data_IF_668527142505
#
_entry.id   IF_668527142505
#
_cell.length_a   1.000
_cell.length_b   1.000
_cell.length_c   1.000
_cell.angle_alpha   90.00
_cell.angle_beta   90.00
_cell.angle_gamma   90.00
#
_symmetry.space_group_name_H-M   'P 1'
#
loop_
_entity.id
_entity.type
_entity.pdbx_description
1 polymer ?
#
# COMPACT_ATOMS: atom_id res chain seq x y z
N UNK A 1 -27.91 -3.50 40.94
CA UNK A 1 -27.62 -2.25 39.94
C UNK A 1 -26.37 -2.85 38.88
N UNK A 2 -27.30 -3.52 37.81
CA UNK A 2 -26.55 -3.90 36.28
C UNK A 2 -25.64 -2.89 36.08
N UNK A 3 -24.42 -2.57 35.31
CA UNK A 3 -24.40 -1.71 34.24
C UNK A 3 -22.75 -2.34 34.43
N UNK A 4 -22.32 -2.62 33.09
CA UNK A 4 -20.97 -2.61 32.60
C UNK A 4 -20.40 -0.95 32.35
N UNK A 5 -19.30 -0.84 32.08
CA UNK A 5 -18.38 -1.36 31.13
C UNK A 5 -17.03 -1.63 31.86
N UNK A 6 -16.36 -2.44 31.79
CA UNK A 6 -14.66 -2.38 31.44
C UNK A 6 -14.72 -2.11 30.06
N UNK A 7 -14.03 -0.55 29.59
CA UNK A 7 -14.07 -0.34 28.62
C UNK A 7 -12.65 -0.88 28.54
N UNK A 8 -12.41 -2.34 27.66
CA UNK A 8 -11.76 -2.64 26.49
C UNK A 8 -11.84 -2.23 25.90
N UNK A 9 -10.73 -1.42 25.07
CA UNK A 9 -10.86 -0.96 23.93
C UNK A 9 -11.21 -1.53 22.86
N UNK A 10 -12.03 -1.09 21.93
CA UNK A 10 -12.71 -1.91 20.56
C UNK A 10 -11.60 -2.26 19.90
N UNK A 11 -11.57 -3.73 19.15
CA UNK A 11 -10.71 -4.92 19.11
C UNK A 11 -11.14 -4.42 17.62
N UNK A 12 -10.95 -3.50 16.82
CA UNK A 12 -10.90 -3.17 15.29
C UNK A 12 -9.91 -2.29 14.69
N UNK A 13 -8.96 -1.52 15.42
CA UNK A 13 -7.91 -0.69 14.70
C UNK A 13 -7.03 -2.29 14.43
N UNK A 14 -7.78 -3.07 13.09
CA UNK A 14 -7.02 -4.27 12.64
C UNK A 14 -6.93 -3.28 11.43
N UNK A 15 -5.16 -3.20 11.25
CA UNK A 15 -4.82 -2.96 10.11
C UNK A 15 -4.57 -1.24 9.79
N UNK A 16 -3.59 -0.62 10.43
CA UNK A 16 -2.31 -0.14 9.55
C UNK A 16 -1.98 -0.89 8.78
N UNK A 17 -2.22 -1.63 8.26
CA UNK A 17 -1.43 -2.63 7.33
C UNK A 17 -0.68 -1.87 6.14
N UNK A 18 0.97 -1.50 7.01
CA UNK A 18 2.31 -1.31 6.19
C UNK A 18 1.95 -2.19 5.16
N UNK A 19 0.70 -2.42 4.13
CA UNK A 19 0.99 -2.81 2.88
C UNK A 19 2.41 -2.15 2.43
N UNK A 20 3.68 -2.30 2.20
CA UNK A 20 4.33 -1.54 0.69
C UNK A 20 3.22 -1.03 -0.33
N UNK A 21 2.88 0.30 -0.18
CA UNK A 21 2.43 0.75 -1.03
C UNK A 21 3.27 0.25 -2.66
N UNK A 22 3.37 -0.97 -3.15
CA UNK A 22 3.19 -1.03 -4.68
C UNK A 22 3.06 -0.12 -5.10
N UNK A 23 3.81 0.69 -6.21
CA UNK A 23 3.32 1.25 -6.99
C UNK A 23 2.33 1.33 -7.57
N UNK A 24 1.18 2.15 -6.80
CA UNK A 24 -0.29 2.28 -7.96
C UNK A 24 -0.06 2.20 -8.98
N UNK A 25 -1.08 1.79 -10.32
CA UNK A 25 -1.01 2.63 -11.46
C UNK A 25 -0.73 3.54 -12.09
N UNK A 26 -1.53 4.63 -11.06
CA UNK A 26 -1.59 5.40 -10.90
C UNK A 26 -0.56 6.57 -10.66
N UNK A 27 0.07 5.84 -9.40
CA UNK A 27 1.50 6.50 -8.89
C UNK A 27 2.48 6.02 -10.62
N UNK A 28 2.08 5.10 -11.38
CA UNK A 28 3.17 5.12 -12.68
C UNK A 28 3.04 5.44 -13.54
N UNK A 29 1.56 5.86 -13.83
CA UNK A 29 1.08 7.04 -15.14
C UNK A 29 1.79 8.06 -14.75
N UNK A 30 1.96 8.77 -13.33
CA UNK A 30 3.02 9.99 -12.71
C UNK A 30 4.11 9.84 -13.49
N UNK A 31 4.82 8.53 -13.30
CA UNK A 31 5.77 8.66 -12.94
C UNK A 31 6.86 8.80 -14.10
N UNK A 32 7.73 10.07 -14.28
CA UNK A 32 8.44 10.20 -15.88
C UNK A 32 9.44 8.92 -16.15
N UNK A 33 9.38 9.52 -17.64
CA UNK A 33 10.47 8.02 -18.20
C UNK A 33 11.36 8.09 -17.93
N UNK A 34 12.39 8.52 -16.96
CA UNK A 34 13.30 8.51 -16.17
C UNK A 34 13.23 7.29 -15.07
N UNK A 35 12.44 7.80 -14.43
CA UNK A 35 11.58 7.09 -13.12
C UNK A 35 10.94 5.63 -13.33
N UNK A 36 10.60 5.52 -14.29
CA UNK A 36 10.15 4.24 -15.08
C UNK A 36 11.23 3.48 -15.74
N UNK A 37 12.07 3.99 -16.21
CA UNK A 37 13.50 3.09 -16.17
C UNK A 37 14.07 2.69 -15.39
N UNK A 38 14.07 3.40 -14.27
CA UNK A 38 14.94 3.04 -12.54
C UNK A 38 13.74 1.93 -12.36
N UNK A 39 13.10 1.49 -12.50
CA UNK A 39 11.70 1.08 -11.47
C UNK A 39 11.89 -0.42 -12.12
N UNK A 40 12.24 -0.19 -13.95
CA UNK A 40 12.52 -1.62 -14.71
C UNK A 40 13.64 -2.07 -14.40
N UNK A 41 14.88 -1.85 -13.69
CA UNK A 41 15.86 -1.96 -13.43
C UNK A 41 16.29 -2.57 -12.33
N UNK A 42 15.36 -2.25 -11.29
CA UNK A 42 15.37 -2.78 -9.57
C UNK A 42 13.99 -3.40 -9.83
N UNK A 43 13.22 -3.25 -10.42
CA UNK A 43 12.24 -4.66 -10.09
C UNK A 43 11.47 -4.48 -11.43
N UNK A 44 11.59 -5.52 -12.77
CA UNK A 44 11.41 -5.94 -14.22
C UNK A 44 10.08 -6.32 -13.42
N UNK A 45 9.85 -7.00 -12.69
CA UNK A 45 8.46 -7.97 -12.06
C UNK A 45 7.59 -6.73 -12.12
N UNK A 46 7.35 -5.38 -10.98
CA UNK A 46 6.50 -4.85 -10.68
C UNK A 46 6.31 -4.12 -12.19
N UNK A 47 7.61 -3.63 -12.89
CA UNK A 47 7.26 -2.81 -14.40
C UNK A 47 5.99 -3.41 -15.25
N UNK A 48 6.20 -4.63 -15.30
CA UNK A 48 5.36 -5.72 -16.38
C UNK A 48 4.07 -5.49 -15.46
N UNK A 49 3.88 -5.31 -14.05
CA UNK A 49 2.43 -5.92 -13.93
C UNK A 49 1.99 -4.60 -13.88
N UNK A 50 2.72 -2.84 -13.48
CA UNK A 50 2.33 -1.78 -13.62
C UNK A 50 2.20 -1.37 -15.53
N UNK A 51 2.97 -2.06 -16.32
CA UNK A 51 2.46 -1.42 -17.60
C UNK A 51 1.58 -1.99 -18.41
N UNK A 52 1.00 -2.99 -17.83
CA UNK A 52 -0.08 -3.78 -18.78
C UNK A 52 -1.60 -3.08 -18.08
#
# INVERSE_FOLDING_TARGET
MDEQSRQTPAPYAAGTGSVPVAPDRAAFDRMGYRERLALKRENPEVYQELKK
#
